data_IF_254352896536
#
_entry.id   IF_254352896536
#
_cell.length_a   1.000
_cell.length_b   1.000
_cell.length_c   1.000
_cell.angle_alpha   90.00
_cell.angle_beta   90.00
_cell.angle_gamma   90.00
#
_symmetry.space_group_name_H-M   'P 1'
#
loop_
_entity.id
_entity.type
_entity.pdbx_description
1 polymer ?
#
# COMPACT_ATOMS: atom_id res chain seq x y z
N UNK A 1 -13.90 11.10 -19.76
CA UNK A 1 -13.72 11.14 -18.07
C UNK A 1 -13.11 10.55 -17.58
N UNK A 2 -12.31 10.46 -16.68
CA UNK A 2 -11.88 9.28 -15.81
C UNK A 2 -12.76 8.98 -14.58
N UNK A 3 -13.28 7.95 -14.54
CA UNK A 3 -14.32 7.47 -13.48
C UNK A 3 -13.71 7.87 -12.09
N UNK A 4 -14.09 8.69 -11.37
CA UNK A 4 -13.92 8.48 -9.96
C UNK A 4 -13.79 7.80 -8.86
N UNK A 5 -12.75 7.91 -8.43
CA UNK A 5 -12.18 6.40 -7.15
C UNK A 5 -13.04 6.51 -6.18
N UNK A 6 -13.59 5.39 -6.07
CA UNK A 6 -14.45 4.85 -5.13
C UNK A 6 -13.71 4.56 -3.81
N UNK A 7 -14.35 4.99 -2.49
CA UNK A 7 -13.73 4.61 -1.12
C UNK A 7 -14.41 4.66 -0.58
N UNK A 8 -13.74 3.02 0.68
CA UNK A 8 -14.39 3.28 1.72
C UNK A 8 -13.89 3.30 3.02
N UNK A 9 -14.62 4.06 3.71
CA UNK A 9 -14.05 4.38 4.83
C UNK A 9 -14.00 3.48 6.07
N UNK A 10 -13.28 3.10 7.12
CA UNK A 10 -13.10 2.31 7.71
C UNK A 10 -12.92 2.86 9.51
N UNK A 11 -13.59 3.22 10.13
CA UNK A 11 -13.07 3.57 11.06
C UNK A 11 -13.91 3.56 12.65
N UNK A 12 -13.59 3.23 13.96
CA UNK A 12 -15.08 3.24 14.89
C UNK A 12 -15.46 4.54 15.03
N UNK A 13 -14.79 5.58 15.19
CA UNK A 13 -15.13 7.27 15.81
C UNK A 13 -15.97 7.61 14.27
N UNK A 14 -17.31 7.85 14.20
CA UNK A 14 -18.45 8.61 13.44
C UNK A 14 -17.95 9.78 13.33
N UNK A 15 -17.14 10.99 14.38
CA UNK A 15 -16.84 12.05 14.12
C UNK A 15 -15.77 11.88 13.16
N UNK A 16 -14.51 11.08 12.85
CA UNK A 16 -13.52 10.77 12.26
C UNK A 16 -14.19 10.64 10.76
N UNK A 17 -15.09 9.41 10.60
CA UNK A 17 -15.64 8.97 9.84
C UNK A 17 -16.06 10.26 8.68
N UNK A 18 -17.35 11.18 9.57
CA UNK A 18 -17.84 12.69 9.07
C UNK A 18 -16.60 13.69 8.83
N UNK A 19 -15.56 14.07 9.33
CA UNK A 19 -14.44 14.36 8.86
C UNK A 19 -13.79 13.95 8.06
N UNK A 20 -13.69 12.90 7.43
CA UNK A 20 -12.99 12.52 6.20
C UNK A 20 -14.04 12.35 5.14
N UNK A 21 -15.13 12.36 5.36
CA UNK A 21 -16.12 12.51 4.36
C UNK A 21 -16.22 13.99 4.20
N UNK A 22 -16.42 14.66 4.90
CA UNK A 22 -16.46 16.32 4.27
C UNK A 22 -14.91 16.38 3.51
N UNK A 23 -13.72 16.17 4.37
CA UNK A 23 -12.26 16.59 3.43
C UNK A 23 -12.64 15.85 1.55
N UNK A 24 -12.87 14.92 1.55
CA UNK A 24 -12.74 14.38 0.72
C UNK A 24 -14.13 14.36 -0.13
N UNK A 25 -15.33 14.95 -0.02
CA UNK A 25 -16.22 15.85 -0.82
C UNK A 25 -15.97 17.01 -1.80
N UNK A 26 -14.65 17.44 -1.05
CA UNK A 26 -14.53 19.04 -2.19
C UNK A 26 -13.27 17.91 -3.21
N UNK A 27 -13.28 16.67 -3.24
CA UNK A 27 -12.37 16.30 -4.45
C UNK A 27 -13.08 15.62 -5.47
N UNK A 28 -13.17 16.61 -6.67
CA UNK A 28 -13.85 16.00 -7.88
C UNK A 28 -13.20 14.36 -8.43
N UNK A 29 -12.28 13.99 -7.93
CA UNK A 29 -11.57 12.61 -8.36
C UNK A 29 -12.39 11.20 -7.27
N UNK A 30 -12.48 11.40 -6.37
CA UNK A 30 -12.96 11.02 -5.06
C UNK A 30 -14.39 10.56 -4.65
N UNK A 31 -14.99 9.42 -4.67
CA UNK A 31 -16.58 9.01 -4.54
C UNK A 31 -16.49 8.20 -3.04
N UNK A 32 -16.76 8.98 -2.17
CA UNK A 32 -17.05 8.05 -0.54
C UNK A 32 -18.27 7.25 -0.61
N UNK A 33 -17.85 5.75 -0.95
CA UNK A 33 -19.01 5.18 -1.61
C UNK A 33 -19.69 4.67 -0.80
N UNK A 34 -19.47 4.45 1.16
CA UNK A 34 -19.80 3.74 1.97
C UNK A 34 -18.62 4.03 3.25
N UNK A 35 -19.07 3.46 3.87
CA UNK A 35 -18.67 3.10 5.57
C UNK A 35 -18.98 2.13 6.42
N UNK A 36 -17.87 1.62 7.24
CA UNK A 36 -17.86 0.35 8.43
C UNK A 36 -17.23 1.21 9.29
N UNK A 37 -17.93 0.29 10.70
CA UNK A 37 -17.25 0.86 11.79
C UNK A 37 -16.36 -0.15 12.60
N UNK A 38 -16.37 -1.04 12.25
CA UNK A 38 -15.16 -2.27 12.51
C UNK A 38 -15.01 -3.12 11.82
N UNK A 39 -13.76 -4.21 11.59
CA UNK A 39 -13.24 -4.89 10.81
C UNK A 39 -14.43 -5.81 10.28
N UNK A 40 -15.04 -6.16 11.35
CA UNK A 40 -15.94 -7.15 10.57
C UNK A 40 -16.95 -6.78 9.51
N UNK A 41 -17.19 -5.36 9.56
CA UNK A 41 -18.27 -4.83 8.35
C UNK A 41 -17.99 -4.82 7.23
N UNK A 42 -16.13 -4.64 7.20
CA UNK A 42 -15.33 -4.47 5.53
C UNK A 42 -15.94 -5.38 4.60
N UNK A 43 -15.87 -6.88 4.43
CA UNK A 43 -15.76 -7.96 4.08
C UNK A 43 -17.32 -7.61 3.31
N UNK A 44 -18.53 -7.49 3.76
CA UNK A 44 -19.89 -6.73 3.58
C UNK A 44 -19.75 -5.72 3.02
N UNK A 45 -19.20 -4.59 3.34
CA UNK A 45 -19.30 -3.26 2.62
C UNK A 45 -18.31 -3.25 1.31
N UNK A 46 -17.41 -3.87 1.64
CA UNK A 46 -16.69 -4.40 0.33
C UNK A 46 -17.86 -4.68 -0.94
N UNK A 47 -18.02 -5.81 -0.83
CA UNK A 47 -19.18 -6.56 -1.74
C UNK A 47 -20.09 -6.10 -2.10
N UNK A 48 -20.63 -5.00 -1.13
CA UNK A 48 -21.91 -4.13 -1.79
C UNK A 48 -21.76 -2.78 -2.19
N UNK A 49 -20.39 -2.00 -1.80
CA UNK A 49 -19.79 -0.61 -2.46
C UNK A 49 -18.67 -0.82 -3.34
N UNK A 50 -18.18 -2.27 -3.80
CA UNK A 50 -16.86 -2.45 -4.56
C UNK A 50 -16.24 -1.30 -4.96
N UNK A 51 -15.25 -0.95 -3.50
CA UNK A 51 -14.86 0.19 -3.53
C UNK A 51 -13.59 0.12 -4.44
N UNK A 52 -12.66 1.44 -5.05
CA UNK A 52 -11.12 1.09 -5.52
C UNK A 52 -10.10 0.90 -4.25
N UNK A 53 -10.29 1.72 -3.10
CA UNK A 53 -9.54 2.23 -2.21
C UNK A 53 -10.27 2.29 -0.70
N UNK A 54 -9.91 1.37 0.07
CA UNK A 54 -9.99 1.19 1.67
C UNK A 54 -9.11 2.22 2.34
N UNK A 55 -9.65 3.45 3.33
CA UNK A 55 -8.99 4.05 4.38
C UNK A 55 -9.38 3.10 5.76
N UNK A 56 -8.40 2.53 6.28
CA UNK A 56 -8.42 1.60 7.21
C UNK A 56 -7.92 2.41 8.60
N UNK A 57 -8.61 2.39 9.59
CA UNK A 57 -8.13 2.92 10.84
C UNK A 57 -7.57 1.81 11.49
N UNK A 58 -6.92 1.33 12.33
CA UNK A 58 -6.06 0.38 13.07
C UNK A 58 -6.52 -0.14 14.14
N UNK A 59 -7.05 1.20 14.46
CA UNK A 59 -7.76 0.18 15.87
C UNK A 59 -9.27 0.41 16.54
N UNK A 60 -9.67 -0.46 16.15
CA UNK A 60 -10.91 -0.89 16.21
C UNK A 60 -11.57 -2.19 17.26
N UNK A 61 -12.60 -2.14 17.99
CA UNK A 61 -12.67 -2.85 19.52
C UNK A 61 -12.93 -4.20 18.44
N UNK A 62 -13.48 -5.14 17.83
CA UNK A 62 -13.48 -6.57 17.47
C UNK A 62 -12.86 -6.91 16.71
N UNK A 63 -12.28 -6.38 15.39
CA UNK A 63 -11.51 -6.60 14.20
C UNK A 63 -10.29 -5.46 14.12
N UNK A 64 -9.04 -5.38 14.32
CA UNK A 64 -8.13 -4.43 14.15
C UNK A 64 -8.16 -4.60 12.31
N UNK A 65 -7.84 -3.36 12.14
CA UNK A 65 -7.68 -2.96 10.90
C UNK A 65 -6.59 -3.83 10.25
N UNK A 66 -5.43 -3.78 11.04
CA UNK A 66 -4.51 -4.43 10.30
C UNK A 66 -5.14 -6.53 10.00
N UNK A 67 -5.84 -7.18 11.13
CA UNK A 67 -6.56 -8.24 10.40
C UNK A 67 -7.45 -8.45 9.70
N UNK A 68 -8.16 -7.08 9.38
CA UNK A 68 -8.80 -7.15 8.24
C UNK A 68 -8.40 -6.37 7.10
N UNK A 69 -7.02 -5.88 7.36
CA UNK A 69 -6.37 -5.59 5.62
C UNK A 69 -5.98 -7.26 5.47
N UNK A 70 -5.39 -7.86 5.81
CA UNK A 70 -5.08 -9.51 5.81
C UNK A 70 -6.28 -10.24 5.41
N UNK A 71 -7.00 -10.55 5.39
CA UNK A 71 -8.66 -11.02 5.03
C UNK A 71 -9.05 -10.49 3.81
N UNK A 72 -9.21 -9.10 3.61
CA UNK A 72 -9.26 -7.95 2.01
C UNK A 72 -8.43 -8.54 1.18
N UNK A 73 -6.78 -8.93 1.35
CA UNK A 73 -5.85 -9.36 0.53
C UNK A 73 -6.17 -10.57 -0.04
N UNK A 74 -6.89 -11.37 1.16
CA UNK A 74 -7.14 -12.62 0.19
C UNK A 74 -8.34 -12.71 -0.59
N UNK A 75 -8.96 -12.20 -0.52
CA UNK A 75 -9.89 -12.18 -1.16
C UNK A 75 -9.86 -11.93 -3.26
N UNK A 76 -10.44 -12.72 -4.24
CA UNK A 76 -10.08 -12.38 -5.61
C UNK A 76 -10.27 -11.04 -5.59
N UNK A 77 -9.58 -10.06 -6.69
CA UNK A 77 -9.56 -8.51 -6.70
C UNK A 77 -9.90 -7.78 -5.82
N UNK A 78 -8.64 -7.75 -4.44
CA UNK A 78 -9.31 -6.97 -3.41
C UNK A 78 -8.97 -5.61 -3.87
N UNK A 79 -9.39 -4.33 -3.13
CA UNK A 79 -9.41 -3.35 -3.03
C UNK A 79 -7.91 -2.75 -2.43
N UNK A 80 -7.68 -1.74 -3.36
CA UNK A 80 -5.94 -0.97 -2.09
C UNK A 80 -6.52 -0.65 -0.59
N UNK A 81 -5.59 -0.93 0.05
CA UNK A 81 -5.82 -0.66 1.53
C UNK A 81 -4.54 0.64 1.93
N UNK A 82 -5.46 1.53 2.40
CA UNK A 82 -4.24 2.74 3.30
C UNK A 82 -5.12 2.70 4.44
N UNK A 83 -3.98 2.45 5.39
CA UNK A 83 -4.12 2.52 7.02
C UNK A 83 -3.92 4.27 7.42
N UNK A 84 -4.88 4.52 8.03
CA UNK A 84 -5.02 5.75 8.41
C UNK A 84 -5.06 6.06 9.86
N UNK A 85 -4.08 6.08 10.73
CA UNK A 85 -4.10 6.03 12.70
C UNK A 85 -3.45 6.75 12.96
N UNK A 86 -4.07 7.35 14.27
CA UNK A 86 -3.03 8.37 15.04
C UNK A 86 -2.10 7.95 15.66
N UNK A 87 -1.46 6.64 15.74
CA UNK A 87 -0.52 6.07 16.13
C UNK A 87 0.32 5.20 15.04
N UNK A 88 1.68 5.72 14.73
CA UNK A 88 3.16 5.41 13.90
C UNK A 88 4.13 4.73 14.77
N UNK A 89 3.89 3.94 15.72
CA UNK A 89 4.85 2.94 16.27
C UNK A 89 5.67 1.73 15.06
N UNK A 90 6.89 1.61 14.61
CA UNK A 90 7.74 0.79 13.90
C UNK A 90 6.92 -0.35 13.63
N UNK A 91 6.94 -0.98 14.91
CA UNK A 91 6.27 -2.28 14.57
C UNK A 91 4.66 -2.37 14.18
N UNK A 92 3.79 -1.38 14.46
CA UNK A 92 2.53 -1.19 13.43
C UNK A 92 2.37 -0.88 12.26
N UNK A 93 3.42 -0.22 12.10
CA UNK A 93 3.68 -0.12 10.28
C UNK A 93 4.26 -0.69 10.01
N UNK A 94 4.80 -1.64 9.70
CA UNK A 94 5.68 -3.27 9.73
C UNK A 94 4.21 -3.87 9.53
N UNK A 95 4.11 -4.31 10.19
CA UNK A 95 2.76 -4.88 10.63
C UNK A 95 1.52 -4.62 9.05
N UNK A 96 1.30 -3.71 9.59
CA UNK A 96 0.42 -3.22 8.28
C UNK A 96 0.75 -3.19 6.88
N UNK A 97 2.23 -3.03 6.77
CA UNK A 97 2.39 -3.80 5.31
C UNK A 97 2.69 -5.02 5.18
N UNK A 98 3.22 -5.96 5.90
CA UNK A 98 2.94 -7.16 5.97
C UNK A 98 1.79 -7.74 5.59
N UNK A 99 0.51 -7.31 6.03
CA UNK A 99 -0.74 -7.76 5.67
C UNK A 99 -1.25 -7.09 4.22
N UNK A 100 -0.39 -6.46 3.82
CA UNK A 100 -0.67 -5.95 2.33
C UNK A 100 -1.65 -4.51 2.57
N UNK A 101 -1.02 -3.73 3.34
CA UNK A 101 -1.79 -1.93 2.88
C UNK A 101 -0.46 -1.28 1.73
N UNK A 102 -1.61 -1.05 1.18
CA UNK A 102 -0.65 -0.11 -0.19
C UNK A 102 -0.31 1.03 0.27
N UNK A 103 -0.71 1.54 1.38
CA UNK A 103 -0.32 2.63 2.49
C UNK A 103 -0.43 3.10 3.21
N UNK A 104 0.25 3.90 3.90
CA UNK A 104 -0.01 3.96 5.82
C UNK A 104 0.40 6.11 6.27
N UNK A 105 -0.55 6.29 6.58
CA UNK A 105 -0.72 7.85 7.05
C UNK A 105 -1.17 7.86 8.14
N UNK A 106 -0.68 9.00 8.84
CA UNK A 106 -1.84 9.46 9.94
C UNK A 106 -2.94 10.40 9.90
N UNK A 107 -3.65 10.16 11.17
CA UNK A 107 -4.62 11.12 10.73
C UNK A 107 -4.61 12.33 11.13
N UNK A 108 -3.01 12.93 10.91
CA UNK A 108 -2.78 14.32 11.39
C UNK A 108 -2.40 14.57 9.72
N UNK A 109 -2.61 13.47 8.60
CA UNK A 109 -1.93 14.26 7.41
C UNK A 109 -3.08 14.95 6.87
N UNK A 110 -2.14 16.11 6.40
CA UNK A 110 -2.95 17.24 5.24
C UNK A 110 -4.09 16.70 4.27
N UNK A 111 -5.24 17.12 4.60
CA UNK A 111 -6.44 16.46 3.40
C UNK A 111 -5.69 16.48 1.65
N UNK A 112 -4.70 17.57 1.50
CA UNK A 112 -4.24 17.42 0.00
C UNK A 112 -3.64 16.20 -0.03
N UNK A 113 -2.95 15.35 0.89
CA UNK A 113 -2.07 14.23 0.72
C UNK A 113 -2.44 13.25 1.11
N UNK A 114 -3.99 12.91 1.61
CA UNK A 114 -4.83 12.21 1.93
C UNK A 114 -5.48 11.72 0.33
N UNK A 115 -5.93 12.97 0.01
CA UNK A 115 -6.26 12.57 -1.75
C UNK A 115 -5.26 12.36 -2.33
N UNK A 116 -4.20 12.67 -2.29
CA UNK A 116 -2.92 12.68 -3.37
C UNK A 116 -2.80 10.84 -3.18
N UNK A 117 -2.80 10.62 -1.77
CA UNK A 117 -2.16 8.75 -1.23
C UNK A 117 -3.17 8.15 -2.06
N UNK A 118 -4.89 8.40 -1.95
CA UNK A 118 -5.87 7.36 -2.60
C UNK A 118 -5.65 7.99 -4.22
N UNK A 119 -5.35 8.80 -4.81
CA UNK A 119 -5.23 8.82 -6.07
C UNK A 119 -3.62 7.80 -6.76
N UNK A 120 -2.59 8.01 -6.11
CA UNK A 120 -1.52 6.96 -6.13
C UNK A 120 -1.68 5.47 -5.92
N UNK A 121 -2.42 5.34 -5.02
CA UNK A 121 -2.47 3.82 -4.79
C UNK A 121 -3.39 2.76 -5.32
N UNK A 122 -4.68 4.24 -6.09
CA UNK A 122 -5.48 3.59 -7.06
C UNK A 122 -4.57 3.32 -8.36
N UNK A 123 -3.67 4.47 -8.67
CA UNK A 123 -2.79 3.81 -9.89
C UNK A 123 -1.85 2.82 -9.59
N UNK A 124 -1.99 1.80 -8.57
CA UNK A 124 -0.96 0.74 -8.43
C UNK A 124 0.76 1.48 -7.69
N UNK A 125 0.38 2.41 -7.21
CA UNK A 125 1.44 2.89 -6.77
C UNK A 125 1.70 3.48 -4.76
N UNK A 126 2.53 2.77 -4.34
CA UNK A 126 2.75 2.64 -2.76
C UNK A 126 2.97 4.01 -2.04
N UNK A 127 1.71 4.34 -1.52
CA UNK A 127 2.32 5.74 -0.68
C UNK A 127 2.39 5.93 0.79
N UNK A 128 3.40 5.70 1.74
CA UNK A 128 4.09 5.96 2.98
C UNK A 128 4.24 7.54 3.25
N UNK A 129 3.59 8.32 4.35
CA UNK A 129 4.07 9.58 4.46
C UNK A 129 5.08 9.75 4.42
N UNK A 130 6.45 10.68 4.63
CA UNK A 130 7.25 11.25 5.24
C UNK A 130 8.25 10.54 6.13
N UNK A 131 7.19 10.43 7.64
CA UNK A 131 7.31 10.19 8.55
C UNK A 131 7.63 8.49 8.84
N UNK A 132 6.71 7.79 8.18
CA UNK A 132 6.53 6.34 8.25
C UNK A 132 7.86 5.89 7.28
N UNK A 133 8.13 6.93 6.29
CA UNK A 133 9.56 6.29 5.26
C UNK A 133 10.57 6.64 6.18
N UNK A 134 10.56 7.52 7.03
CA UNK A 134 12.23 7.26 7.87
C UNK A 134 12.02 6.66 8.57
N UNK A 135 11.11 5.88 9.05
CA UNK A 135 10.88 5.27 10.29
C UNK A 135 11.46 3.11 9.64
N UNK A 136 10.65 3.51 8.35
CA UNK A 136 11.21 1.89 7.86
C UNK A 136 12.67 2.33 6.85
N UNK A 137 13.48 3.33 6.92
CA UNK A 137 14.75 3.47 6.50
C UNK A 137 15.30 2.84 7.59
N UNK A 138 15.10 3.57 8.84
CA UNK A 138 15.89 2.98 10.29
C UNK A 138 15.64 1.57 10.57
N UNK A 139 14.52 1.43 10.28
CA UNK A 139 13.95 -0.17 10.73
C UNK A 139 15.29 -1.10 9.81
N UNK A 140 14.85 -1.07 8.29
CA UNK A 140 15.77 -1.53 7.59
C UNK A 140 17.87 -1.45 7.74
N UNK A 141 18.30 -0.47 8.37
CA UNK A 141 19.13 0.12 8.95
C UNK A 141 19.75 -0.56 10.35
N UNK A 142 18.50 -0.74 10.84
CA UNK A 142 18.49 -1.48 12.53
C UNK A 142 18.74 -2.62 12.47
N UNK A 143 18.07 -3.36 11.52
CA UNK A 143 18.48 -4.98 11.83
C UNK A 143 19.20 -4.97 10.71
N UNK A 144 20.19 -5.33 11.32
CA UNK A 144 21.64 -5.79 10.48
C UNK A 144 21.32 -7.70 9.82
N UNK A 145 20.38 -7.36 8.35
CA UNK A 145 20.27 -8.61 8.09
C UNK A 145 20.44 -9.86 8.24
N UNK A 146 19.73 -10.58 8.71
CA UNK A 146 20.42 -12.07 9.21
C UNK A 146 21.04 -12.50 7.65
N UNK A 147 22.15 -13.12 7.01
CA UNK A 147 22.76 -13.73 5.91
C UNK A 147 21.68 -14.40 5.12
N UNK A 148 20.63 -15.45 5.93
CA UNK A 148 19.89 -16.25 4.94
C UNK A 148 18.90 -15.37 4.51
N UNK A 149 18.15 -13.83 4.56
CA UNK A 149 17.14 -13.07 3.76
C UNK A 149 18.08 -12.40 3.16
N UNK A 150 19.13 -12.37 3.12
CA UNK A 150 19.80 -12.25 1.76
C UNK A 150 19.64 -12.81 0.50
N UNK A 151 19.97 -14.12 1.20
CA UNK A 151 19.96 -14.90 0.04
C UNK A 151 18.69 -15.45 -0.36
N UNK A 152 18.13 -15.62 0.24
CA UNK A 152 16.09 -15.93 -0.45
C UNK A 152 15.74 -14.55 -0.92
N UNK A 153 16.21 -13.16 -0.97
CA UNK A 153 16.02 -12.65 -1.27
C UNK A 153 16.38 -12.18 -2.95
N UNK A 154 17.80 -12.55 -2.61
CA UNK A 154 18.73 -12.89 -4.28
C UNK A 154 18.19 -13.49 -5.00
N UNK A 155 17.97 -14.99 -4.65
CA UNK A 155 17.30 -16.26 -5.15
C UNK A 155 15.85 -16.11 -6.28
N UNK A 156 15.05 -14.71 -5.26
CA UNK A 156 13.82 -14.62 -5.81
C UNK A 156 13.99 -13.43 -6.90
N UNK A 157 15.13 -12.53 -6.61
CA UNK A 157 15.11 -11.81 -8.02
C UNK A 157 15.82 -12.33 -9.03
N UNK A 158 16.62 -13.40 -8.71
CA UNK A 158 17.39 -14.28 -10.05
C UNK A 158 16.27 -15.01 -10.91
N UNK A 159 15.43 -15.25 -9.90
CA UNK A 159 13.88 -16.57 -10.64
C UNK A 159 13.29 -15.64 -11.51
N UNK A 160 12.77 -14.09 -11.75
CA UNK A 160 12.27 -13.49 -12.22
C UNK A 160 12.84 -13.18 -13.74
N UNK A 161 11.97 -12.69 -14.46
CA UNK A 161 12.49 -11.98 -16.46
C UNK A 161 13.82 -11.07 -16.09
N UNK A 162 14.69 -11.03 -17.28
CA UNK A 162 15.33 -9.70 -17.13
C UNK A 162 14.72 -8.08 -16.90
N UNK A 163 13.20 -8.32 -17.62
CA UNK A 163 12.60 -7.57 -17.63
C UNK A 163 11.76 -7.12 -16.87
N UNK A 164 10.87 -8.04 -15.95
CA UNK A 164 10.45 -7.67 -14.39
C UNK A 164 11.97 -7.55 -13.40
N UNK A 165 12.94 -7.61 -13.39
CA UNK A 165 14.00 -7.03 -13.18
C UNK A 165 14.35 -5.64 -12.80
N UNK A 166 14.42 -5.44 -13.94
CA UNK A 166 14.56 -3.89 -14.27
C UNK A 166 13.24 -2.79 -13.81
N UNK A 167 12.03 -3.81 -14.02
CA UNK A 167 11.05 -3.19 -12.77
C UNK A 167 11.29 -3.19 -11.43
N UNK A 168 11.29 -4.16 -11.38
CA UNK A 168 11.73 -4.42 -9.53
C UNK A 168 12.40 -3.34 -8.65
N UNK A 169 13.86 -3.54 -9.63
CA UNK A 169 15.00 -2.38 -9.23
C UNK A 169 14.42 -0.81 -9.38
N UNK A 170 13.83 -0.85 -10.39
CA UNK A 170 12.87 1.09 -10.82
C UNK A 170 11.89 1.23 -9.43
N UNK A 171 11.06 -0.19 -8.79
CA UNK A 171 10.61 0.41 -7.90
C UNK A 171 11.19 0.39 -6.33
N UNK A 172 11.86 -0.49 -6.60
CA UNK A 172 13.17 -0.14 -5.25
C UNK A 172 13.57 1.07 -4.92
N UNK A 173 13.76 1.76 -6.44
CA UNK A 173 14.61 3.26 -5.82
C UNK A 173 13.23 4.04 -5.70
N UNK A 174 11.95 3.48 -5.37
CA UNK A 174 10.68 4.76 -5.01
C UNK A 174 10.12 5.04 -6.27
N UNK A 175 10.96 5.21 -7.90
CA UNK A 175 9.78 5.50 -8.69
C UNK A 175 8.86 5.26 -8.87
N UNK A 176 7.49 6.60 -9.37
CA UNK A 176 6.17 5.93 -9.40
C UNK A 176 6.48 5.28 -11.14
N UNK A 177 4.65 4.58 -11.05
CA UNK A 177 4.67 3.76 -12.47
C UNK A 177 5.03 4.59 -13.59
N UNK A 178 4.89 6.41 -13.56
CA UNK A 178 5.28 6.78 -14.65
C UNK A 178 6.49 7.27 -15.20
N UNK A 179 7.11 7.54 -13.94
CA UNK A 179 8.60 7.36 -14.15
C UNK A 179 9.54 6.53 -15.03
N UNK A 180 9.14 5.00 -14.20
CA UNK A 180 9.25 3.88 -14.60
C UNK A 180 9.19 3.86 -15.71
N UNK A 181 7.86 4.17 -16.47
CA UNK A 181 7.60 3.99 -17.50
C UNK A 181 8.41 4.85 -18.76
N UNK A 182 8.78 6.18 -18.59
CA UNK A 182 9.46 7.25 -19.11
C UNK A 182 10.74 6.23 -19.27
N UNK A 183 11.11 5.99 -18.18
CA UNK A 183 13.18 5.59 -17.86
C UNK A 183 12.85 3.91 -18.83
N UNK A 184 12.00 3.15 -18.98
CA UNK A 184 12.03 2.10 -19.47
C UNK A 184 11.53 1.94 -20.73
N UNK A 185 11.01 2.97 -21.41
CA UNK A 185 10.08 2.88 -22.64
C UNK A 185 9.04 2.00 -22.75
N UNK A 186 8.49 2.09 -21.39
CA UNK A 186 7.20 1.56 -21.57
C UNK A 186 5.78 2.40 -21.32
N UNK A 187 4.87 1.59 -21.97
CA UNK A 187 3.36 2.43 -21.27
C UNK A 187 3.01 2.22 -19.93
N UNK A 188 2.40 3.21 -18.75
CA UNK A 188 2.02 2.83 -17.77
C UNK A 188 1.14 1.71 -17.49
N UNK A 189 0.28 1.22 -18.62
CA UNK A 189 -0.53 0.30 -18.21
C UNK A 189 0.50 -1.18 -18.18
N UNK A 190 1.70 -1.31 -18.98
CA UNK A 190 2.58 -2.43 -19.26
C UNK A 190 3.57 -2.27 -17.64
N UNK A 191 3.72 -0.88 -17.65
CA UNK A 191 4.22 -1.16 -15.93
C UNK A 191 3.43 -1.55 -14.90
N UNK A 192 2.57 -1.13 -14.68
CA UNK A 192 1.05 -1.99 -13.96
C UNK A 192 1.38 -3.37 -14.01
N UNK A 193 1.26 -4.22 -15.25
CA UNK A 193 1.22 -5.30 -15.56
C UNK A 193 2.45 -6.19 -14.64
N UNK A 194 3.37 -5.36 -15.28
CA UNK A 194 4.85 -5.77 -14.40
C UNK A 194 4.67 -6.23 -13.32
N UNK A 195 4.54 -5.08 -12.48
CA UNK A 195 4.07 -4.87 -10.82
C UNK A 195 3.12 -5.69 -10.10
N UNK A 196 2.17 -6.10 -11.49
CA UNK A 196 0.77 -7.15 -10.51
C UNK A 196 2.10 -8.67 -10.71
N UNK A 197 2.16 -9.19 -12.10
CA UNK A 197 3.03 -10.31 -11.96
C UNK A 197 4.10 -10.28 -10.90
N UNK A 198 4.96 -9.08 -10.67
CA UNK A 198 6.11 -9.28 -9.43
C UNK A 198 5.40 -9.78 -8.12
N UNK A 199 4.35 -9.26 -7.74
CA UNK A 199 4.19 -9.04 -6.64
C UNK A 199 3.50 -11.25 -6.47
N UNK A 200 2.86 -11.62 -7.70
CA UNK A 200 2.41 -12.75 -7.73
C UNK A 200 3.66 -13.87 -7.59
N UNK A 201 4.51 -13.47 -8.34
CA UNK A 201 5.95 -14.12 -8.58
C UNK A 201 6.87 -13.79 -7.38
N UNK A 202 6.94 -12.96 -6.61
CA UNK A 202 7.77 -12.98 -5.53
C UNK A 202 7.10 -12.93 -4.48
N UNK A 203 5.95 -13.62 -4.30
CA UNK A 203 5.07 -14.11 -3.11
C UNK A 203 4.94 -12.73 -2.23
N UNK A 204 4.98 -12.02 -2.80
CA UNK A 204 4.62 -10.15 -1.88
C UNK A 204 3.05 -9.80 -2.48
N UNK A 205 2.69 -9.24 -1.30
CA UNK A 205 1.43 -8.50 -1.45
C UNK A 205 1.33 -6.51 -1.84
N UNK A 206 2.42 -6.10 -2.05
CA UNK A 206 2.07 -5.04 -2.43
C UNK A 206 3.47 -4.20 -2.56
N UNK A 207 3.61 -3.32 -3.65
CA UNK A 207 5.04 -2.96 -4.10
C UNK A 207 6.15 -2.33 -3.17
N UNK A 208 5.30 -1.68 -1.83
CA UNK A 208 6.23 -1.61 -0.73
C UNK A 208 7.11 -2.77 -0.24
N UNK A 209 6.84 -3.96 -0.31
CA UNK A 209 7.43 -5.45 0.03
C UNK A 209 8.37 -5.65 -1.15
N UNK A 210 7.74 -5.03 -2.29
CA UNK A 210 8.96 -5.33 -3.66
C UNK A 210 10.04 -4.69 -3.44
N UNK A 211 10.00 -3.00 -2.71
CA UNK A 211 11.26 -2.41 -2.74
C UNK A 211 12.04 -3.05 -1.58
N UNK A 212 11.40 -3.26 -0.59
CA UNK A 212 12.09 -3.97 0.53
C UNK A 212 13.03 -5.10 0.17
N UNK A 213 12.22 -6.00 -0.12
CA UNK A 213 13.14 -7.15 -0.92
C UNK A 213 13.79 -6.83 -1.67
N UNK A 214 14.19 -6.03 -2.85
CA UNK A 214 14.96 -5.71 -3.52
C UNK A 214 15.92 -4.68 -2.82
N UNK A 215 15.94 -4.36 -1.72
CA UNK A 215 17.00 -3.53 -0.64
C UNK A 215 17.66 -4.95 -0.26
N UNK A 216 16.73 -5.77 0.44
CA UNK A 216 17.77 -7.12 1.07
C UNK A 216 18.73 -7.92 -0.16
N UNK A 217 18.41 -7.64 -1.40
CA UNK A 217 19.02 -8.32 -2.14
C UNK A 217 20.41 -7.65 -2.32
N UNK A 218 19.83 -6.34 -2.57
CA UNK A 218 21.30 -5.35 -2.92
C UNK A 218 22.59 -4.86 -1.82
N UNK A 219 22.10 -4.95 -0.24
CA UNK A 219 22.39 -4.84 0.66
C UNK A 219 24.25 -5.75 0.50
N UNK A 220 23.67 -6.85 0.60
CA UNK A 220 24.68 -7.99 0.30
C UNK A 220 25.51 -7.92 -0.37
N UNK A 221 25.70 -7.11 -1.43
CA UNK A 221 26.54 -6.89 -2.37
C UNK A 221 27.74 -5.68 -1.89
N UNK A 222 27.50 -5.55 -0.60
CA UNK A 222 28.69 -4.54 0.15
C UNK A 222 28.90 -4.74 1.18
#
# INVERSE_FOLDING_TARGET
MTRAVRVLLVDDDALVRSGLRMMLAGAERIDVVGEADDGRGVLGAVDLHRPDVVLMDIRMPQLDGIAATRLLRSQPDPPAVVVLTTFDTDELVLRALRAGAAGFLLKDTPPAEIVRAIELVHAGDGMLSPAVTRQLIALVAGEGGAPARHDGARELLESISPREREVALAVGRGLPNADIAAELHMSVATVKAHVSRLLVKLGVENRVQIALLVQDATDASR
#
